data_IF_150284750506
#
_entry.id   IF_150284750506
#
_cell.length_a   1.000
_cell.length_b   1.000
_cell.length_c   1.000
_cell.angle_alpha   90.00
_cell.angle_beta   90.00
_cell.angle_gamma   90.00
#
_symmetry.space_group_name_H-M   'P 1'
#
loop_
_entity.id
_entity.type
_entity.pdbx_description
1 polymer ?
#
# COMPACT_ATOMS: atom_id res chain seq x y z
N UNK A 1 13.64 -12.20 -23.94
CA UNK A 1 13.33 -11.03 -24.41
C UNK A 1 14.76 -10.11 -23.25
N UNK A 2 14.92 -8.61 -24.15
CA UNK A 2 16.41 -8.06 -23.67
C UNK A 2 15.91 -7.88 -22.48
N UNK A 3 16.50 -8.00 -21.31
CA UNK A 3 16.45 -7.44 -19.82
C UNK A 3 16.47 -5.96 -19.67
N UNK A 4 15.67 -4.95 -19.93
CA UNK A 4 16.46 -3.53 -19.61
C UNK A 4 17.17 -3.30 -18.58
N UNK A 5 18.25 -2.24 -19.21
CA UNK A 5 19.30 -1.99 -18.26
C UNK A 5 19.31 -1.81 -16.98
N UNK A 6 18.43 -0.78 -17.23
CA UNK A 6 17.50 -0.82 -15.02
C UNK A 6 17.11 -1.74 -14.35
N UNK A 7 17.00 -3.05 -14.95
CA UNK A 7 16.28 -4.45 -13.85
C UNK A 7 17.64 -4.89 -13.52
N UNK A 8 17.70 -5.20 -12.23
CA UNK A 8 18.72 -5.66 -11.58
C UNK A 8 18.90 -7.12 -12.05
N UNK A 9 19.91 -8.20 -12.11
CA UNK A 9 20.31 -9.09 -12.43
C UNK A 9 19.50 -10.33 -11.55
N UNK A 10 19.04 -10.07 -10.92
CA UNK A 10 18.28 -11.06 -9.67
C UNK A 10 17.05 -11.17 -10.07
N UNK A 11 16.27 -10.16 -10.86
CA UNK A 11 14.95 -10.17 -11.20
C UNK A 11 14.76 -10.94 -11.61
N UNK A 12 12.96 -11.99 -11.78
CA UNK A 12 13.27 -13.10 -12.35
C UNK A 12 12.09 -11.82 -13.10
N UNK A 13 12.15 -11.75 -14.76
CA UNK A 13 11.06 -10.92 -15.69
C UNK A 13 10.26 -12.35 -16.58
N UNK A 14 10.23 -13.76 -16.27
CA UNK A 14 9.93 -14.44 -16.61
C UNK A 14 8.20 -14.29 -15.66
N UNK A 15 7.73 -13.93 -14.32
CA UNK A 15 7.23 -14.07 -14.10
C UNK A 15 6.15 -12.76 -13.51
N UNK A 16 5.03 -12.90 -13.61
CA UNK A 16 4.40 -11.34 -13.23
C UNK A 16 4.67 -11.13 -11.51
N UNK A 17 4.68 -9.85 -11.30
CA UNK A 17 4.89 -9.30 -10.52
C UNK A 17 3.29 -8.01 -9.98
N UNK A 18 3.09 -8.42 -8.73
CA UNK A 18 1.54 -7.31 -8.66
C UNK A 18 2.30 -5.86 -8.60
N UNK A 19 3.46 -5.65 -7.98
CA UNK A 19 3.86 -4.07 -7.96
C UNK A 19 4.00 -3.60 -8.97
N UNK A 20 4.53 -4.16 -10.07
CA UNK A 20 4.90 -4.13 -11.58
C UNK A 20 3.80 -3.80 -12.13
N UNK A 21 2.64 -4.93 -11.84
CA UNK A 21 1.18 -5.15 -12.73
C UNK A 21 0.40 -3.61 -12.45
N UNK A 22 0.75 -3.25 -11.35
CA UNK A 22 0.09 -1.89 -10.53
C UNK A 22 0.51 -0.72 -11.22
N UNK A 23 1.74 -0.65 -11.16
CA UNK A 23 2.50 0.21 -12.04
C UNK A 23 2.19 0.45 -13.02
N UNK A 24 1.69 -0.70 -13.86
CA UNK A 24 1.14 -0.85 -15.27
C UNK A 24 -0.41 -0.03 -15.04
N UNK A 25 -1.06 -0.49 -14.21
CA UNK A 25 -2.75 0.22 -13.77
C UNK A 25 -2.65 1.40 -13.82
N UNK A 26 -1.18 2.00 -13.31
CA UNK A 26 -1.47 3.55 -13.09
C UNK A 26 -0.61 4.44 -14.85
N UNK A 27 -0.78 3.51 -15.60
CA UNK A 27 0.30 3.78 -16.74
C UNK A 27 1.71 3.95 -16.64
N UNK A 28 2.28 3.61 -15.96
CA UNK A 28 3.87 3.65 -15.53
C UNK A 28 4.67 2.62 -16.77
N UNK A 29 5.79 2.69 -16.81
CA UNK A 29 6.50 2.57 -17.59
C UNK A 29 7.84 1.41 -16.93
N UNK A 30 7.47 0.86 -15.58
CA UNK A 30 8.54 0.34 -14.73
C UNK A 30 8.09 -1.21 -14.41
N UNK A 31 7.51 -1.70 -15.67
CA UNK A 31 7.34 -3.23 -15.99
C UNK A 31 7.43 -3.88 -16.87
N UNK A 32 7.45 -5.32 -17.20
CA UNK A 32 7.88 -6.23 -18.29
C UNK A 32 6.93 -6.69 -18.78
N UNK A 33 6.84 -6.85 -19.95
CA UNK A 33 6.30 -8.08 -21.00
C UNK A 33 5.41 -8.85 -20.09
N UNK A 34 5.67 -9.50 -19.41
CA UNK A 34 4.64 -10.40 -18.42
C UNK A 34 4.07 -10.14 -17.72
N UNK A 35 4.18 -8.81 -16.79
CA UNK A 35 3.07 -8.03 -16.08
C UNK A 35 2.15 -7.67 -17.31
N UNK A 36 2.52 -6.54 -18.25
CA UNK A 36 1.61 -6.01 -18.85
C UNK A 36 0.45 -7.00 -19.65
N UNK A 37 0.99 -8.61 -19.98
CA UNK A 37 0.28 -9.19 -20.35
C UNK A 37 -0.32 -9.87 -19.24
N UNK A 38 -0.26 -9.97 -17.84
CA UNK A 38 -1.20 -10.42 -17.19
C UNK A 38 -2.36 -9.15 -16.33
N UNK A 39 -1.67 -8.22 -16.84
CA UNK A 39 -2.09 -6.96 -16.08
C UNK A 39 -3.37 -6.90 -17.01
N UNK A 40 -3.41 -6.92 -18.60
CA UNK A 40 -3.99 -6.59 -19.49
C UNK A 40 -5.01 -7.86 -19.25
N UNK A 41 -4.76 -8.97 -18.88
CA UNK A 41 -5.67 -10.29 -18.80
C UNK A 41 -6.49 -9.49 -17.24
N UNK A 42 -6.24 -8.62 -16.29
CA UNK A 42 -6.74 -8.43 -15.55
C UNK A 42 -7.73 -7.58 -15.96
N UNK A 43 -7.36 -6.19 -16.71
CA UNK A 43 -8.35 -5.33 -17.34
C UNK A 43 -9.47 -5.82 -17.91
N UNK A 44 -9.17 -7.13 -18.85
CA UNK A 44 -10.23 -7.86 -19.91
C UNK A 44 -11.28 -8.59 -18.76
N UNK A 45 -10.94 -8.89 -17.56
CA UNK A 45 -11.90 -9.97 -16.67
C UNK A 45 -12.39 -8.66 -15.80
N UNK A 46 -11.57 -7.34 -15.44
CA UNK A 46 -11.85 -6.59 -14.45
C UNK A 46 -11.87 -5.42 -15.33
N UNK A 47 -12.77 -4.44 -16.14
CA UNK A 47 -12.69 -3.18 -16.96
C UNK A 47 -12.02 -2.14 -15.56
N UNK A 48 -12.67 -2.32 -14.65
CA UNK A 48 -12.04 -1.00 -13.75
C UNK A 48 -10.82 -1.35 -13.16
N UNK A 49 -9.86 -2.63 -13.33
CA UNK A 49 -8.91 -2.59 -12.56
C UNK A 49 -7.71 -0.81 -11.95
N UNK A 50 -7.62 0.15 -13.49
CA UNK A 50 -6.59 1.03 -13.66
C UNK A 50 -7.61 2.14 -12.71
N UNK A 51 -8.69 1.95 -12.32
CA UNK A 51 -9.80 2.90 -11.48
C UNK A 51 -9.70 2.53 -10.29
N UNK A 52 -9.70 1.47 -9.89
CA UNK A 52 -9.41 0.92 -8.90
C UNK A 52 -7.63 1.11 -8.37
N UNK A 53 -7.06 0.97 -9.16
CA UNK A 53 -5.46 1.87 -8.72
C UNK A 53 -5.34 3.45 -8.76
N UNK A 54 -5.65 3.86 -9.67
CA UNK A 54 -5.81 5.18 -9.43
C UNK A 54 -6.71 6.12 -7.99
N UNK A 55 -7.67 5.28 -8.15
CA UNK A 55 -8.89 5.55 -6.45
C UNK A 55 -7.90 5.15 -5.37
N UNK A 56 -7.12 4.37 -5.41
CA UNK A 56 -6.56 3.56 -4.16
C UNK A 56 -5.34 4.59 -3.57
N UNK A 57 -5.07 4.91 -4.91
CA UNK A 57 -3.67 6.42 -4.69
C UNK A 57 -3.77 7.64 -4.42
N UNK A 58 -5.16 7.82 -4.41
CA UNK A 58 -6.24 9.03 -4.48
C UNK A 58 -6.48 9.30 -2.48
N UNK A 59 -6.83 8.04 -2.35
CA UNK A 59 -7.09 7.79 -1.02
C UNK A 59 -5.72 8.66 -0.30
N UNK A 60 -4.50 7.32 -0.63
CA UNK A 60 -3.39 7.69 0.22
C UNK A 60 -3.09 9.05 -0.08
N UNK A 61 -3.26 9.70 -0.97
CA UNK A 61 -2.91 11.35 -1.00
C UNK A 61 -3.80 11.69 0.37
N UNK A 62 -4.96 11.99 0.04
CA UNK A 62 -5.74 12.30 0.84
C UNK A 62 -5.09 11.93 2.42
N UNK A 63 -4.89 10.83 2.79
CA UNK A 63 -4.87 10.08 4.07
C UNK A 63 -3.50 10.97 4.19
N UNK A 64 -2.53 10.96 3.43
CA UNK A 64 -1.56 11.68 4.02
C UNK A 64 -1.22 12.70 4.18
N UNK A 65 -2.03 13.56 3.17
CA UNK A 65 -2.40 14.95 3.50
C UNK A 65 -3.31 15.55 4.95
N UNK A 66 -4.11 14.77 5.49
CA UNK A 66 -4.78 14.66 6.95
C UNK A 66 -3.76 14.44 7.79
N UNK A 67 -3.18 13.66 7.62
CA UNK A 67 -1.84 12.89 8.84
C UNK A 67 -1.08 14.07 9.28
N UNK A 68 -0.77 14.98 8.10
CA UNK A 68 0.51 16.01 7.96
C UNK A 68 -0.14 16.81 8.61
N UNK A 69 -1.24 17.22 8.33
CA UNK A 69 -2.31 18.46 9.12
C UNK A 69 -2.63 18.30 10.00
N UNK A 70 -2.83 17.03 10.63
CA UNK A 70 -3.13 16.55 12.03
C UNK A 70 -1.43 16.32 12.91
N UNK A 71 -0.20 17.11 12.27
CA UNK A 71 1.18 17.14 13.28
C UNK A 71 1.59 15.74 13.14
N UNK A 72 1.62 14.77 12.33
CA UNK A 72 2.39 13.67 12.01
C UNK A 72 3.46 13.60 11.11
N UNK A 73 4.61 13.38 11.64
CA UNK A 73 5.75 13.79 10.90
C UNK A 73 6.87 12.53 10.58
N UNK A 74 6.00 11.44 10.76
CA UNK A 74 6.96 9.91 10.17
C UNK A 74 5.90 9.24 9.68
N UNK A 75 6.53 8.75 9.01
CA UNK A 75 5.56 7.91 8.06
C UNK A 75 6.77 6.31 7.95
N UNK A 76 5.78 5.27 8.35
CA UNK A 76 6.24 3.92 7.49
C UNK A 76 5.38 2.98 6.75
N UNK A 77 6.09 3.22 5.24
CA UNK A 77 5.13 2.74 4.12
C UNK A 77 5.54 1.26 3.23
N UNK A 78 4.47 0.42 4.07
CA UNK A 78 4.98 -0.61 4.04
C UNK A 78 4.17 -1.32 2.71
N UNK A 79 4.66 -1.75 1.69
CA UNK A 79 4.17 -2.39 0.10
C UNK A 79 4.27 -1.14 -0.36
N UNK A 80 5.69 -0.37 -0.84
CA UNK A 80 4.97 1.05 -1.01
C UNK A 80 5.12 1.01 -2.59
N UNK A 81 4.85 -0.23 -3.14
CA UNK A 81 5.38 -0.43 -4.52
C UNK A 81 6.28 0.12 -5.37
N UNK A 82 6.25 0.15 -6.80
CA UNK A 82 7.28 1.02 -7.62
C UNK A 82 6.94 2.65 -7.85
N UNK A 83 7.71 3.29 -7.33
CA UNK A 83 7.54 4.83 -6.83
C UNK A 83 7.07 5.42 -8.39
N UNK A 84 6.04 6.25 -8.34
CA UNK A 84 4.85 6.98 -9.48
C UNK A 84 5.05 8.46 -9.04
N UNK A 85 4.01 9.04 -9.30
CA UNK A 85 3.95 10.86 -9.07
C UNK A 85 3.03 10.42 -7.98
N UNK A 86 3.31 11.14 -6.91
CA UNK A 86 2.63 11.07 -5.78
C UNK A 86 2.65 10.46 -4.71
N UNK A 87 4.21 10.13 -4.53
CA UNK A 87 5.09 9.14 -3.39
C UNK A 87 4.64 9.77 -2.07
N UNK A 88 4.21 8.99 -0.57
CA UNK A 88 4.02 9.67 0.35
C UNK A 88 4.84 10.65 0.74
N UNK A 89 6.81 10.40 0.88
CA UNK A 89 7.25 11.34 0.65
C UNK A 89 7.32 12.90 0.07
N UNK A 90 6.68 12.93 -0.72
CA UNK A 90 6.36 14.42 -2.26
C UNK A 90 5.40 14.92 -1.37
N UNK A 91 4.22 14.38 -0.58
CA UNK A 91 2.99 14.45 -0.61
C UNK A 91 3.49 15.24 1.18
N UNK A 92 4.02 14.38 1.79
CA UNK A 92 4.18 14.81 3.16
C UNK A 92 5.49 15.69 3.14
N UNK A 93 6.76 16.07 2.44
CA UNK A 93 7.53 16.85 2.70
C UNK A 93 7.00 18.25 1.50
N UNK A 94 6.61 18.59 1.22
CA UNK A 94 5.50 19.61 0.17
C UNK A 94 4.75 20.64 1.31
N UNK A 95 4.06 19.70 2.28
CA UNK A 95 3.16 20.08 3.30
C UNK A 95 3.81 20.66 4.85
N UNK A 96 5.26 19.92 4.75
CA UNK A 96 5.78 19.67 5.96
C UNK A 96 7.29 19.26 6.00
N UNK A 97 8.19 20.43 5.14
CA UNK A 97 9.31 19.60 4.74
C UNK A 97 10.25 18.87 5.51
N UNK A 98 10.20 18.70 6.84
CA UNK A 98 10.99 17.84 7.99
C UNK A 98 10.27 16.48 8.08
N UNK A 99 9.39 15.99 7.48
CA UNK A 99 8.54 14.93 7.30
C UNK A 99 9.71 14.03 6.61
N UNK A 100 9.35 12.56 7.74
CA UNK A 100 10.53 11.68 7.05
C UNK A 100 9.81 10.11 6.65
N UNK A 101 10.60 9.70 5.77
CA UNK A 101 9.11 8.17 5.00
C UNK A 101 10.12 7.03 5.29
N UNK A 102 9.74 6.18 5.86
CA UNK A 102 10.74 4.92 5.47
C UNK A 102 10.00 4.23 4.87
N UNK A 103 10.25 3.74 3.76
CA UNK A 103 9.49 2.74 2.53
C UNK A 103 10.32 1.47 2.68
N UNK A 104 8.84 0.39 2.65
CA UNK A 104 9.71 -1.14 2.96
C UNK A 104 8.68 -1.81 1.25
N UNK A 105 9.07 -2.80 0.83
CA UNK A 105 9.11 -3.43 -0.11
C UNK A 105 9.60 -4.32 -0.47
N UNK A 106 8.73 -6.03 -0.80
CA UNK A 106 8.92 -6.98 -1.08
C UNK A 106 10.11 -7.48 -2.27
N UNK A 107 9.55 -6.38 -3.50
CA UNK A 107 9.60 -6.56 -5.12
C UNK A 107 11.08 -5.87 -5.19
N UNK A 108 12.18 -6.60 -5.23
CA UNK A 108 13.86 -6.19 -5.80
C UNK A 108 13.69 -4.52 -6.70
N UNK A 109 12.50 -4.67 -8.25
CA UNK A 109 12.67 -3.52 -8.83
C UNK A 109 12.15 -2.46 -7.98
N UNK A 110 11.14 -2.33 -6.66
CA UNK A 110 10.61 -1.63 -6.31
C UNK A 110 11.39 -0.43 -5.52
N UNK A 111 12.22 -1.65 -4.73
CA UNK A 111 13.43 -0.85 -4.23
C UNK A 111 14.35 -0.73 -4.84
N UNK A 112 14.82 -0.86 -6.12
CA UNK A 112 15.75 -0.66 -7.00
C UNK A 112 15.72 0.91 -7.32
N UNK A 113 14.50 1.13 -8.00
CA UNK A 113 13.58 2.51 -8.44
C UNK A 113 13.67 3.36 -7.00
N UNK A 114 12.95 2.66 -5.99
CA UNK A 114 13.41 3.99 -4.94
C UNK A 114 14.38 4.13 -4.43
N UNK A 115 15.15 3.29 -4.32
CA UNK A 115 16.90 4.23 -4.27
C UNK A 115 17.05 4.87 -5.00
N UNK A 116 17.00 4.67 -6.47
CA UNK A 116 17.49 5.94 -6.92
C UNK A 116 16.13 7.31 -7.21
N UNK A 117 15.49 7.16 -6.82
CA UNK A 117 14.27 8.41 -6.49
C UNK A 117 14.44 9.17 -5.22
N UNK A 118 15.39 8.01 -4.66
CA UNK A 118 15.45 9.19 -3.06
C UNK A 118 16.67 9.28 -2.65
N UNK A 119 17.55 9.23 -4.05
CA UNK A 119 18.83 9.79 -3.55
C UNK A 119 18.99 10.83 -3.14
N UNK A 120 20.31 11.18 -2.18
CA UNK A 120 20.22 12.79 -1.79
C UNK A 120 19.06 13.02 -1.18
N UNK A 121 17.45 12.09 -0.58
CA UNK A 121 16.97 13.25 0.16
C UNK A 121 16.95 12.12 2.24
N UNK A 122 17.74 12.57 2.77
CA UNK A 122 18.33 12.51 3.98
C UNK A 122 17.26 11.89 4.93
N UNK A 123 15.82 12.56 4.92
CA UNK A 123 15.02 11.88 5.33
C UNK A 123 13.94 10.81 4.51
N UNK A 124 14.32 9.82 3.77
CA UNK A 124 13.48 9.05 3.47
C UNK A 124 14.86 7.91 3.75
N UNK A 125 14.15 6.50 3.50
CA UNK A 125 14.90 5.46 2.98
C UNK A 125 13.93 4.61 2.48
N UNK A 126 14.84 3.49 1.92
CA UNK A 126 13.82 2.33 1.72
C UNK A 126 14.37 1.00 2.12
N UNK A 127 14.12 -0.03 2.69
CA UNK A 127 14.33 -1.12 3.05
C UNK A 127 13.71 -2.21 1.85
N UNK A 128 14.60 -3.24 1.68
CA UNK A 128 13.98 -4.39 1.12
C UNK A 128 14.09 -5.62 2.35
N UNK A 129 12.29 -6.17 2.75
CA UNK A 129 12.02 -6.66 3.60
C UNK A 129 10.35 -6.74 3.18
N UNK A 130 9.87 -7.91 3.78
CA UNK A 130 8.59 -8.49 3.70
C UNK A 130 7.72 -8.38 5.39
N UNK A 131 6.48 -7.84 5.13
CA UNK A 131 5.33 -7.06 5.65
C UNK A 131 5.27 -8.30 7.03
N UNK A 132 5.12 -9.34 6.19
CA UNK A 132 5.29 -11.13 6.81
C UNK A 132 6.53 -10.97 8.32
N UNK A 133 7.53 -10.09 8.17
CA UNK A 133 8.34 -10.20 9.34
C UNK A 133 8.32 -9.03 10.03
N UNK A 134 7.52 -8.39 11.13
CA UNK A 134 7.38 -7.07 11.27
C UNK A 134 8.62 -6.44 12.04
N UNK A 135 9.59 -7.49 12.93
CA UNK A 135 10.33 -7.45 14.03
C UNK A 135 11.36 -6.96 12.77
N UNK A 136 11.89 -7.21 11.86
CA UNK A 136 12.88 -7.64 11.03
C UNK A 136 12.48 -5.36 10.42
N UNK A 137 11.59 -5.32 10.19
CA UNK A 137 10.78 -3.77 9.55
C UNK A 137 11.41 -3.05 11.01
N UNK A 138 10.92 -3.21 11.72
CA UNK A 138 11.22 -2.20 12.80
C UNK A 138 12.71 -2.14 13.74
N UNK A 139 13.32 -3.18 13.87
CA UNK A 139 14.42 -3.32 14.18
C UNK A 139 15.67 -2.78 12.92
N UNK A 140 15.29 -2.56 12.03
CA UNK A 140 16.53 -2.69 11.03
C UNK A 140 17.09 -1.09 11.46
N UNK A 141 18.34 -1.50 11.18
CA UNK A 141 19.05 0.00 11.37
C UNK A 141 18.77 1.36 10.66
N UNK A 142 18.52 1.46 9.72
CA UNK A 142 18.10 2.32 8.57
C UNK A 142 17.32 3.11 9.13
N UNK A 143 16.01 2.15 9.57
CA UNK A 143 14.59 2.07 10.43
C UNK A 143 14.31 2.78 11.39
N UNK A 144 15.13 2.21 12.33
CA UNK A 144 15.77 3.31 13.81
C UNK A 144 16.52 4.19 13.61
N UNK A 145 17.09 4.62 12.55
CA UNK A 145 18.18 5.75 12.83
C UNK A 145 17.21 6.81 11.60
N UNK A 146 16.23 6.64 11.06
CA UNK A 146 15.28 7.66 10.79
C UNK A 146 14.13 8.03 11.75
N UNK A 147 13.46 6.85 11.68
CA UNK A 147 11.76 7.03 12.44
C UNK A 147 12.29 6.79 14.35
N UNK A 148 11.65 7.63 14.70
CA UNK A 148 11.89 7.61 16.05
C UNK A 148 10.20 6.77 16.85
N UNK A 149 10.13 5.91 17.53
CA UNK A 149 8.75 5.28 17.75
C UNK A 149 8.67 5.64 18.87
N UNK A 150 9.22 6.37 19.75
CA UNK A 150 9.06 6.91 20.49
C UNK A 150 8.01 8.00 20.46
N UNK A 151 7.79 8.64 19.47
CA UNK A 151 7.09 9.83 19.02
C UNK A 151 5.88 9.08 17.70
N UNK A 152 4.61 9.61 17.50
CA UNK A 152 4.06 9.19 16.79
C UNK A 152 4.43 9.28 15.08
N UNK A 153 3.86 7.65 14.50
CA UNK A 153 4.03 7.41 13.42
C UNK A 153 2.95 6.75 12.80
N UNK A 154 3.07 7.02 11.35
CA UNK A 154 1.50 6.85 10.91
C UNK A 154 2.22 5.78 9.86
N UNK A 155 1.55 4.37 10.21
CA UNK A 155 2.16 2.73 9.36
C UNK A 155 0.93 3.18 8.09
N UNK A 156 1.37 3.06 7.07
CA UNK A 156 0.55 2.97 6.06
C UNK A 156 0.74 1.37 5.45
N UNK A 157 -0.16 0.69 5.20
CA UNK A 157 -0.21 -0.74 4.23
C UNK A 157 -1.62 -0.72 3.52
N UNK A 158 -1.16 0.10 2.41
CA UNK A 158 -2.14 0.61 1.48
C UNK A 158 -2.05 -0.81 -0.12
N UNK A 159 -2.74 -1.15 0.02
CA UNK A 159 -3.46 -2.10 -1.07
C UNK A 159 -2.25 -3.40 -0.82
N UNK A 160 -2.38 -4.11 0.33
CA UNK A 160 -0.80 -5.07 0.52
C UNK A 160 -1.88 -5.83 0.98
N UNK A 161 -2.27 -5.98 2.45
CA UNK A 161 -3.18 -6.95 3.22
C UNK A 161 -3.64 -8.02 2.44
N UNK A 162 -4.27 -8.06 1.32
CA UNK A 162 -4.60 -9.05 0.66
C UNK A 162 -3.97 -10.13 -0.20
N UNK A 163 -2.61 -9.90 -0.35
CA UNK A 163 -1.81 -10.31 -0.46
C UNK A 163 -0.83 -11.56 0.69
N UNK A 164 -1.74 -10.72 1.98
CA UNK A 164 -1.35 -11.54 3.14
C UNK A 164 -2.11 -12.48 3.18
N UNK A 165 -1.82 -14.17 3.47
CA UNK A 165 -3.30 -15.04 3.58
C UNK A 165 -3.11 -15.57 5.29
N UNK A 166 -4.58 -15.64 5.31
CA UNK A 166 -5.30 -16.04 6.75
C UNK A 166 -3.75 -16.51 7.64
N UNK A 167 -3.13 -17.70 6.91
CA UNK A 167 -2.55 -18.76 7.83
C UNK A 167 -0.98 -18.09 7.94
N UNK A 168 -0.31 -16.92 7.43
CA UNK A 168 0.65 -16.32 8.21
C UNK A 168 0.19 -15.07 9.08
N UNK A 169 -1.28 -15.21 9.52
CA UNK A 169 -1.75 -14.19 11.27
C UNK A 169 -1.61 -13.04 10.77
N UNK A 170 -2.24 -12.51 9.84
CA UNK A 170 -2.48 -10.65 9.22
C UNK A 170 -2.91 -9.56 10.37
N UNK A 171 -3.74 -10.62 11.52
CA UNK A 171 -3.73 -9.64 12.41
C UNK A 171 -2.69 -9.67 13.59
N UNK A 172 -1.97 -10.97 13.84
CA UNK A 172 -1.01 -10.74 15.05
C UNK A 172 0.25 -9.75 14.13
N UNK A 173 0.68 -9.83 12.86
CA UNK A 173 1.14 -8.61 12.11
C UNK A 173 1.18 -7.69 12.99
N UNK A 174 0.05 -6.88 12.59
CA UNK A 174 -0.72 -6.03 13.05
C UNK A 174 -0.63 -5.77 14.39
N UNK A 175 -0.65 -6.70 15.12
CA UNK A 175 -0.62 -6.27 16.79
C UNK A 175 1.05 -6.36 17.16
N UNK A 176 2.28 -6.82 16.45
CA UNK A 176 3.23 -6.53 16.58
C UNK A 176 3.81 -5.24 16.06
N UNK A 177 2.97 -4.73 14.99
CA UNK A 177 3.58 -3.42 14.34
C UNK A 177 2.58 -2.45 15.48
N UNK A 178 1.42 -2.28 16.29
CA UNK A 178 0.65 -1.70 17.07
C UNK A 178 1.83 -1.83 18.35
N UNK A 179 2.16 -2.65 18.73
CA UNK A 179 2.93 -2.49 19.83
C UNK A 179 4.14 -1.69 20.32
N UNK A 180 4.84 -1.31 19.13
CA UNK A 180 6.41 -0.80 18.59
C UNK A 180 5.23 0.57 18.55
N UNK A 181 4.82 0.74 18.72
CA UNK A 181 3.92 2.29 18.07
C UNK A 181 3.66 3.28 19.58
N UNK A 182 4.23 4.56 19.45
CA UNK A 182 3.88 5.61 20.75
C UNK A 182 2.34 5.64 20.17
N UNK A 183 1.92 6.73 21.48
CA UNK A 183 0.08 6.78 21.12
C UNK A 183 0.22 8.12 20.55
N UNK A 184 -0.89 8.17 19.67
CA UNK A 184 -0.96 9.04 19.10
C UNK A 184 -0.87 8.47 17.24
N UNK A 185 0.13 7.74 17.04
CA UNK A 185 0.30 6.61 16.21
C UNK A 185 -0.70 6.58 15.10
N UNK A 186 -1.02 6.42 14.02
CA UNK A 186 -1.77 5.76 12.61
C UNK A 186 -1.46 4.73 12.45
N UNK A 187 -2.81 3.93 12.20
CA UNK A 187 -2.75 2.56 10.93
C UNK A 187 -3.40 3.30 9.71
N UNK A 188 -2.84 2.49 8.68
CA UNK A 188 -4.01 3.37 7.45
C UNK A 188 -4.02 2.00 6.59
N UNK A 189 -4.87 1.72 6.37
CA UNK A 189 -5.15 0.10 5.40
C UNK A 189 -5.85 0.65 4.55
N UNK A 190 -5.55 -0.13 3.09
CA UNK A 190 -6.88 -0.70 2.26
C UNK A 190 -6.64 -1.78 1.49
N UNK A 191 -7.15 -2.42 1.47
CA UNK A 191 -7.60 -3.99 0.45
C UNK A 191 -8.58 -3.84 -0.54
N UNK A 192 -8.31 -4.94 -1.17
CA UNK A 192 -9.43 -5.26 -1.97
C UNK A 192 -10.61 -6.08 -1.52
N UNK A 193 -11.74 -5.26 -1.65
CA UNK A 193 -13.05 -5.99 -1.04
C UNK A 193 -13.84 -7.09 -1.67
N UNK A 194 -14.55 -8.07 -1.45
CA UNK A 194 -15.70 -8.13 -2.25
C UNK A 194 -17.13 -8.62 -2.28
N UNK A 195 -17.20 -6.93 -1.35
CA UNK A 195 -18.72 -6.50 -0.78
C UNK A 195 -18.94 -6.15 -2.22
N UNK A 196 -19.73 -6.91 -2.83
CA UNK A 196 -20.98 -6.24 -3.81
C UNK A 196 -20.07 -6.67 -5.31
N UNK A 197 -19.56 -7.54 -5.17
CA UNK A 197 -18.83 -8.39 -6.45
C UNK A 197 -19.81 -10.09 -6.54
N UNK A 198 -19.88 -10.12 -7.81
CA UNK A 198 -20.01 -11.32 -8.20
C UNK A 198 -18.97 -12.53 -8.13
N UNK A 199 -19.80 -13.52 -7.97
CA UNK A 199 -18.93 -14.54 -7.82
C UNK A 199 -17.86 -15.09 -8.81
N UNK A 200 -18.36 -15.04 -9.79
CA UNK A 200 -17.57 -15.04 -11.14
C UNK A 200 -16.20 -13.82 -11.18
N UNK A 201 -16.45 -12.77 -10.94
CA UNK A 201 -15.73 -11.90 -10.88
C UNK A 201 -14.76 -12.22 -10.38
N UNK A 202 -14.83 -12.38 -8.86
CA UNK A 202 -13.74 -13.25 -7.84
C UNK A 202 -13.13 -14.11 -8.42
N UNK A 203 -13.83 -15.08 -9.38
CA UNK A 203 -12.92 -16.63 -9.69
C UNK A 203 -11.92 -15.96 -10.47
N UNK A 204 -12.31 -15.35 -11.51
CA UNK A 204 -11.33 -14.43 -12.97
C UNK A 204 -10.42 -14.11 -12.40
N UNK A 205 -10.49 -12.96 -11.27
CA UNK A 205 -9.45 -12.32 -11.02
C UNK A 205 -8.28 -13.24 -9.73
N UNK A 206 -9.17 -14.37 -8.66
CA UNK A 206 -8.14 -15.26 -8.36
C UNK A 206 -7.39 -16.20 -9.06
N UNK A 207 -7.88 -16.01 -10.39
CA UNK A 207 -6.93 -17.32 -11.27
C UNK A 207 -6.05 -16.81 -12.05
N UNK A 208 -6.02 -14.87 -12.16
CA UNK A 208 -5.13 -14.12 -12.48
C UNK A 208 -3.78 -13.91 -11.85
N UNK A 209 -4.32 -13.80 -10.15
CA UNK A 209 -3.25 -13.50 -9.20
C UNK A 209 -2.95 -14.93 -8.94
N UNK A 210 -2.81 -16.03 -8.93
CA UNK A 210 -2.50 -17.14 -8.05
C UNK A 210 -1.40 -17.15 -9.42
N UNK A 211 -1.03 -17.10 -10.31
CA UNK A 211 0.21 -17.03 -11.54
C UNK A 211 1.13 -15.56 -11.14
N UNK A 212 0.96 -14.98 -10.10
CA UNK A 212 1.63 -14.09 -9.42
C UNK A 212 2.42 -14.94 -8.24
N UNK A 213 3.31 -13.84 -7.68
CA UNK A 213 3.90 -14.58 -6.18
C UNK A 213 2.99 -14.02 -5.37
N UNK A 214 2.02 -13.99 -5.25
CA UNK A 214 1.17 -12.78 -4.12
C UNK A 214 -0.53 -13.17 -4.76
N UNK A 215 -0.42 -14.55 -4.63
CA UNK A 215 -2.16 -14.70 -4.84
C UNK A 215 -3.55 -13.66 -3.77
N UNK A 216 -4.25 -13.40 -3.86
CA UNK A 216 -5.04 -13.26 -3.99
C UNK A 216 -5.88 -13.28 -2.24
N UNK A 217 -6.11 -12.61 -0.64
CA UNK A 217 -7.45 -13.05 -0.32
C UNK A 217 -8.32 -12.01 -0.09
N UNK A 218 -9.04 -11.67 -0.98
CA UNK A 218 -10.04 -10.55 -0.91
C UNK A 218 -10.92 -11.16 0.86
N UNK A 219 -11.27 -10.26 1.20
CA UNK A 219 -12.19 -9.93 2.80
C UNK A 219 -13.58 -8.86 2.84
N UNK A 220 -13.98 -8.95 3.45
CA UNK A 220 -15.28 -8.30 3.26
C UNK A 220 -14.65 -6.93 4.34
N UNK A 221 -15.47 -6.28 4.49
CA UNK A 221 -15.37 -4.91 5.50
C UNK A 221 -15.35 -5.22 6.82
N UNK A 222 -16.22 -6.29 7.51
CA UNK A 222 -15.78 -6.73 8.46
C UNK A 222 -14.53 -6.94 9.07
N UNK A 223 -14.08 -7.99 8.32
CA UNK A 223 -13.26 -8.73 8.18
C UNK A 223 -11.86 -7.56 8.29
N UNK A 224 -11.71 -6.24 7.64
CA UNK A 224 -10.91 -5.32 7.48
C UNK A 224 -11.26 -4.42 8.22
N UNK A 225 -12.37 -4.33 9.03
CA UNK A 225 -12.93 -3.35 10.29
C UNK A 225 -11.80 -4.24 11.63
N UNK A 226 -11.87 -5.60 11.48
CA UNK A 226 -11.11 -5.78 12.76
C UNK A 226 -9.76 -6.06 13.14
N UNK A 227 -9.45 -5.48 11.35
CA UNK A 227 -7.75 -5.20 11.68
C UNK A 227 -7.03 -4.21 12.40
N UNK A 228 -8.09 -3.07 12.62
CA UNK A 228 -8.20 -2.29 13.29
C UNK A 228 -8.02 -2.22 14.76
N UNK A 229 -8.35 -3.29 15.53
CA UNK A 229 -8.62 -3.93 16.53
C UNK A 229 -7.59 -3.06 17.55
N UNK A 230 -7.51 -2.19 18.65
CA UNK A 230 -6.73 -1.47 19.23
C UNK A 230 -6.57 0.02 18.96
N UNK A 231 -6.49 -0.06 17.80
CA UNK A 231 -7.11 1.44 17.37
C UNK A 231 -8.73 2.37 17.03
N UNK A 232 -8.31 3.48 18.05
CA UNK A 232 -10.01 4.24 17.43
C UNK A 232 -9.87 4.47 16.38
N UNK A 233 -10.91 3.77 15.23
CA UNK A 233 -11.56 4.15 13.67
C UNK A 233 -11.91 5.65 13.84
N UNK A 234 -11.18 6.16 12.73
CA UNK A 234 -11.50 7.69 12.55
C UNK A 234 -12.82 7.74 11.37
N UNK A 235 -13.58 8.76 12.21
CA UNK A 235 -14.69 9.01 10.90
C UNK A 235 -14.46 8.68 9.23
N UNK A 236 -14.59 8.67 8.53
CA UNK A 236 -16.03 8.11 8.41
C UNK A 236 -15.81 6.59 8.50
N UNK A 237 -14.92 5.93 9.31
CA UNK A 237 -14.46 4.16 9.41
C UNK A 237 -14.12 3.40 8.19
N UNK A 238 -14.36 2.35 8.22
CA UNK A 238 -14.17 1.53 6.74
C UNK A 238 -14.83 1.72 5.60
N UNK A 239 -14.75 2.19 5.01
CA UNK A 239 -15.42 2.84 3.26
C UNK A 239 -15.02 2.15 2.16
N UNK A 240 -16.02 2.32 1.09
CA UNK A 240 -14.86 2.70 -0.27
C UNK A 240 -14.13 3.42 -0.01
N UNK A 241 -12.64 3.21 -0.63
CA UNK A 241 -11.61 4.24 -0.70
C UNK A 241 -11.92 5.96 -1.04
N UNK A 242 -13.07 6.22 -1.96
CA UNK A 242 -13.69 7.34 -2.60
C UNK A 242 -14.44 8.38 -1.28
N UNK A 243 -14.80 7.25 -0.72
CA UNK A 243 -15.98 7.71 -0.03
C UNK A 243 -14.84 8.15 1.80
N UNK A 244 -13.69 7.69 1.52
CA UNK A 244 -13.05 8.48 2.69
C UNK A 244 -12.34 9.60 2.67
N UNK A 245 -13.24 10.66 3.11
CA UNK A 245 -12.51 12.18 3.00
C UNK A 245 -12.66 13.04 1.40
N UNK A 246 -13.52 12.74 0.80
CA UNK A 246 -13.88 13.27 -0.62
C UNK A 246 -13.71 14.25 -0.72
N UNK A 247 -13.03 14.75 -1.94
CA UNK A 247 -12.71 16.28 -2.10
C UNK A 247 -13.46 17.25 -2.69
N UNK A 248 -14.70 16.29 -2.89
CA UNK A 248 -16.25 16.82 -3.35
C UNK A 248 -17.18 15.31 -2.88
N UNK A 249 -18.48 15.86 -3.51
CA UNK A 249 -19.65 14.51 -3.18
C UNK A 249 -19.53 14.23 -4.20
N UNK A 250 -18.88 14.45 -5.23
CA UNK A 250 -19.08 13.49 -6.75
C UNK A 250 -17.76 12.76 -7.08
N UNK A 251 -17.14 12.73 -5.94
CA UNK A 251 -15.33 12.19 -6.21
C UNK A 251 -16.09 10.97 -5.23
N UNK A 252 -17.00 10.54 -4.36
CA UNK A 252 -17.59 9.80 -4.05
C UNK A 252 -18.84 8.59 -4.84
N UNK A 253 -19.23 9.42 -5.44
CA UNK A 253 -20.04 8.43 -6.86
C UNK A 253 -19.76 7.31 -7.42
N UNK A 254 -20.22 6.15 -7.27
CA UNK A 254 -20.10 5.00 -7.60
C UNK A 254 -18.71 4.52 -6.93
N UNK A 255 -18.45 4.52 -6.24
CA UNK A 255 -17.51 4.44 -5.02
C UNK A 255 -17.35 3.07 -5.47
N UNK A 256 -18.30 2.21 -4.71
CA UNK A 256 -17.81 0.47 -4.76
C UNK A 256 -17.20 0.22 -6.14
N UNK A 257 -17.13 1.07 -7.45
CA UNK A 257 -15.97 0.56 -8.78
C UNK A 257 -14.87 0.12 -8.30
N UNK A 258 -14.54 1.07 -7.31
CA UNK A 258 -12.84 0.75 -6.57
C UNK A 258 -12.60 -0.16 -6.36
N UNK A 259 -13.67 -1.08 -5.48
CA UNK A 259 -13.23 -2.26 -5.32
C UNK A 259 -12.31 -2.05 -3.99
N UNK A 260 -11.61 -1.20 -3.63
CA UNK A 260 -10.79 -1.53 -2.46
C UNK A 260 -11.72 -0.22 -1.17
N UNK A 261 -11.51 -1.06 -0.62
CA UNK A 261 -11.85 -0.41 1.12
C UNK A 261 -10.78 -0.03 1.76
N UNK A 262 -10.81 0.94 2.59
CA UNK A 262 -9.64 1.24 3.49
C UNK A 262 -10.65 2.40 4.57
N UNK A 263 -9.37 2.51 5.87
CA UNK A 263 -9.90 3.03 6.78
C UNK A 263 -8.64 3.38 7.15
N UNK A 264 -8.56 4.67 8.59
CA UNK A 264 -7.87 5.05 9.20
C UNK A 264 -8.04 5.10 10.70
N UNK A 265 -7.04 4.14 11.48
CA UNK A 265 -7.11 4.20 13.28
C UNK A 265 -6.12 4.69 13.70
N UNK A 266 -6.47 5.90 14.63
CA UNK A 266 -5.35 6.08 15.71
C UNK A 266 -5.23 5.16 17.04
N UNK A 267 -3.76 5.50 17.53
CA UNK A 267 -4.00 4.36 18.86
C UNK A 267 -4.43 5.61 19.62
N UNK A 268 -5.03 4.90 20.86
CA UNK A 268 -5.02 5.66 21.80
C UNK A 268 -3.64 5.91 22.78
N UNK A 269 -3.86 6.86 23.80
CA UNK A 269 -3.63 6.87 25.08
C UNK A 269 -3.51 6.22 26.13
#
# INVERSE_FOLDING_TARGET
MDRPHWAPESIDVERPSVARMYDYYLGGSHNFAVDRTAAQAMITAVPDAPLMAQANRAFMRRVVQFLVESGIRQFLDIGSGIPTVGNVHEIAQRLAPESKVAYVDVDPVAVAHSREILAGNDRTTILHEDLRNPERILHDPQVRKLLDFDQPVAVLIVAVLHFVPDSDDPAGILAELRAALAPGSHLVLSQASDDGRSDEERLEADQIYRRTDNPLNIRSRAALTSFFDGFDLLPPGVVWVPQWRPESPEAAEDAERAVFMGGVGRLGG
#
